data_IF_977012456006
#
_entry.id   IF_977012456006
#
_cell.length_a   1.000
_cell.length_b   1.000
_cell.length_c   1.000
_cell.angle_alpha   90.00
_cell.angle_beta   90.00
_cell.angle_gamma   90.00
#
_symmetry.space_group_name_H-M   'P 1'
#
loop_
_entity.id
_entity.type
_entity.pdbx_description
1 polymer ?
#
# COMPACT_ATOMS: atom_id res chain seq x y z
N UNK A 1 5.49 22.15 18.69
CA UNK A 1 4.63 21.12 18.35
C UNK A 1 6.18 19.70 18.19
N UNK A 2 6.33 18.75 19.30
CA UNK A 2 7.24 17.62 18.77
C UNK A 2 6.41 16.74 18.14
N UNK A 3 7.07 15.97 17.17
CA UNK A 3 6.66 15.11 16.65
C UNK A 3 5.92 13.68 17.35
N UNK A 4 4.46 13.31 17.02
CA UNK A 4 4.10 12.46 17.35
C UNK A 4 5.07 10.92 17.56
N UNK A 5 4.95 10.76 19.63
CA UNK A 5 5.72 9.06 19.19
C UNK A 5 5.77 8.30 18.87
N UNK A 6 4.20 7.91 18.42
CA UNK A 6 3.62 7.05 17.37
C UNK A 6 4.37 6.97 16.25
N UNK A 7 4.84 8.26 15.60
CA UNK A 7 5.27 8.32 14.25
C UNK A 7 6.72 8.12 14.46
N UNK A 8 7.32 8.34 15.37
CA UNK A 8 8.66 8.37 15.45
C UNK A 8 9.07 6.24 15.98
N UNK A 9 8.30 6.25 16.62
CA UNK A 9 8.76 4.79 16.42
C UNK A 9 8.34 3.88 15.60
N UNK A 10 7.54 4.12 14.18
CA UNK A 10 7.32 3.46 13.36
C UNK A 10 8.36 3.72 12.10
N UNK A 11 9.40 5.03 12.19
CA UNK A 11 10.16 5.73 11.21
C UNK A 11 11.18 4.93 11.90
N UNK A 12 11.68 4.00 13.00
CA UNK A 12 12.51 3.63 13.57
C UNK A 12 12.83 2.03 13.01
N UNK A 13 11.33 1.52 13.71
CA UNK A 13 11.40 -0.22 13.28
C UNK A 13 11.48 -0.42 11.62
N UNK A 14 11.08 0.99 10.57
CA UNK A 14 11.05 0.93 9.63
C UNK A 14 12.62 0.71 8.54
N UNK A 15 13.52 1.61 9.86
CA UNK A 15 14.81 2.33 9.33
C UNK A 15 15.56 0.83 9.85
N UNK A 16 14.60 0.59 10.76
CA UNK A 16 16.00 -1.41 11.26
C UNK A 16 15.73 -2.38 11.01
N UNK A 17 14.55 -2.52 9.69
CA UNK A 17 14.12 -3.40 9.19
C UNK A 17 14.85 -3.63 7.75
N UNK A 18 14.85 -2.01 7.68
CA UNK A 18 15.45 -2.07 6.17
C UNK A 18 16.89 -1.95 6.22
N UNK A 19 17.69 -1.86 7.25
CA UNK A 19 19.04 -2.21 7.71
C UNK A 19 19.52 -3.61 7.63
N UNK A 20 18.55 -4.21 8.32
CA UNK A 20 18.72 -5.63 8.28
C UNK A 20 18.51 -6.64 7.31
N UNK A 21 17.87 -5.73 5.94
CA UNK A 21 17.71 -6.67 4.42
C UNK A 21 16.36 -6.92 4.27
N UNK A 22 15.37 -7.03 5.53
CA UNK A 22 14.16 -7.32 5.59
C UNK A 22 13.55 -6.46 4.35
N UNK A 23 12.25 -7.07 4.45
CA UNK A 23 10.85 -6.73 3.37
C UNK A 23 10.64 -5.89 4.18
N UNK A 24 9.89 -4.87 3.50
CA UNK A 24 8.96 -3.82 3.61
C UNK A 24 7.85 -4.45 4.03
N UNK A 25 6.90 -3.60 5.13
CA UNK A 25 5.66 -4.18 6.00
C UNK A 25 4.62 -3.69 5.69
N UNK A 26 3.66 -3.62 5.03
CA UNK A 26 2.59 -3.02 4.72
C UNK A 26 2.19 -1.91 6.06
N UNK A 27 2.16 -2.79 7.26
CA UNK A 27 1.59 -1.93 8.66
C UNK A 27 2.44 -0.74 8.75
N UNK A 28 4.06 -0.63 8.34
CA UNK A 28 4.73 0.25 8.96
C UNK A 28 4.60 2.03 7.23
N UNK A 29 3.72 1.35 6.82
CA UNK A 29 3.92 2.50 5.60
C UNK A 29 2.78 2.62 5.49
N UNK A 30 1.16 2.69 6.50
CA UNK A 30 0.26 2.76 6.53
C UNK A 30 -0.67 3.38 7.96
N UNK A 31 -0.93 4.21 8.08
CA UNK A 31 -1.55 4.58 9.87
C UNK A 31 -3.28 4.39 9.33
N UNK A 32 -3.85 4.21 10.58
CA UNK A 32 -5.45 4.48 10.06
C UNK A 32 -6.29 5.72 10.26
N UNK A 33 -5.12 6.42 9.86
CA UNK A 33 -5.45 7.80 8.93
C UNK A 33 -5.90 7.88 7.71
N UNK A 34 -4.95 6.69 7.02
CA UNK A 34 -5.03 6.49 5.88
C UNK A 34 -5.20 5.50 4.97
N UNK A 35 -6.28 4.01 6.19
CA UNK A 35 -7.12 3.82 5.71
C UNK A 35 -8.46 3.89 6.10
N UNK A 36 -9.24 4.26 5.27
CA UNK A 36 -10.54 4.29 5.18
C UNK A 36 -11.59 3.39 4.33
N UNK A 37 -12.37 3.41 5.77
CA UNK A 37 -13.36 2.38 5.55
C UNK A 37 -14.50 2.45 4.59
N UNK A 38 -15.11 3.41 4.12
CA UNK A 38 -15.74 3.73 3.21
C UNK A 38 -14.91 5.21 2.70
N UNK A 39 -14.78 5.14 1.02
CA UNK A 39 -14.54 6.56 0.54
C UNK A 39 -15.67 6.56 0.31
N UNK A 40 -15.98 8.42 -0.48
CA UNK A 40 -17.24 9.40 -0.48
C UNK A 40 -16.86 9.19 -2.08
N UNK A 41 -15.68 9.27 -2.23
CA UNK A 41 -15.54 9.58 -4.05
C UNK A 41 -16.36 8.16 -5.09
N UNK A 42 -16.98 9.18 -6.11
CA UNK A 42 -17.96 8.52 -7.16
C UNK A 42 -17.66 7.76 -8.04
N UNK A 43 -16.09 8.63 -8.58
CA UNK A 43 -15.35 8.60 -9.34
C UNK A 43 -13.54 7.72 -9.40
N UNK A 44 -13.47 7.51 -9.95
CA UNK A 44 -11.82 7.19 -10.15
C UNK A 44 -10.93 8.43 -9.83
N UNK A 45 -11.35 9.12 -10.41
CA UNK A 45 -10.21 10.99 -9.78
C UNK A 45 -10.94 11.38 -8.05
N UNK A 46 -11.96 11.13 -8.02
CA UNK A 46 -12.35 11.57 -6.90
C UNK A 46 -12.20 10.96 -5.85
N UNK A 47 -11.78 9.46 -6.34
CA UNK A 47 -11.12 8.25 -5.02
C UNK A 47 -9.44 8.63 -4.65
N UNK A 48 -9.06 8.96 -6.15
CA UNK A 48 -7.51 9.81 -6.00
C UNK A 48 -7.17 10.71 -5.45
N UNK A 49 -8.29 11.95 -5.40
CA UNK A 49 -8.38 13.13 -4.66
C UNK A 49 -8.32 12.46 -3.54
N UNK A 50 -9.62 11.62 -2.86
CA UNK A 50 -9.75 11.59 -1.69
C UNK A 50 -8.06 10.76 -0.79
N UNK A 51 -7.87 9.82 -1.31
CA UNK A 51 -6.85 9.04 -0.71
C UNK A 51 -5.36 9.98 -0.76
N UNK A 52 -5.32 10.91 -1.93
CA UNK A 52 -4.20 11.66 -1.56
C UNK A 52 -3.70 12.85 -0.64
N UNK A 53 -5.40 13.53 -0.26
CA UNK A 53 -5.76 13.74 1.34
C UNK A 53 -5.47 12.90 2.41
N UNK A 54 -5.35 11.98 2.60
CA UNK A 54 -5.25 11.00 3.46
C UNK A 54 -3.60 11.14 3.60
N UNK A 55 -2.83 10.63 2.72
CA UNK A 55 -1.81 11.00 2.41
C UNK A 55 -0.97 12.44 2.80
N UNK A 56 -1.58 13.69 2.37
CA UNK A 56 -1.26 14.81 3.14
C UNK A 56 -1.51 15.36 4.44
N UNK A 57 -2.66 14.27 4.68
CA UNK A 57 -2.66 14.71 6.30
C UNK A 57 -1.80 14.02 7.22
N UNK A 58 -1.27 12.78 6.66
CA UNK A 58 0.53 12.34 6.97
C UNK A 58 1.32 12.87 7.11
N UNK A 59 1.67 13.97 6.50
CA UNK A 59 2.70 14.80 6.37
C UNK A 59 3.60 14.29 5.13
N UNK A 60 3.26 13.38 4.69
CA UNK A 60 4.21 12.77 3.72
C UNK A 60 4.25 13.41 2.34
N UNK A 61 3.44 14.07 2.19
CA UNK A 61 3.26 15.20 0.64
C UNK A 61 4.03 16.68 1.19
N UNK A 62 4.97 17.24 0.68
CA UNK A 62 5.62 18.42 -0.13
C UNK A 62 4.48 19.20 -0.52
N UNK A 63 3.99 18.58 -1.20
CA UNK A 63 3.28 19.15 -2.26
C UNK A 63 1.81 18.48 -3.27
N UNK A 64 0.67 18.35 -2.23
CA UNK A 64 -0.31 16.99 -2.68
C UNK A 64 -1.29 17.43 -4.31
N UNK A 65 -0.52 18.81 -4.80
CA UNK A 65 -1.11 19.01 -5.52
C UNK A 65 -0.46 18.05 -7.29
N UNK A 66 0.67 18.64 -7.50
CA UNK A 66 2.31 18.01 -7.78
C UNK A 66 1.60 16.44 -7.93
N UNK A 67 1.46 15.53 -6.68
CA UNK A 67 1.52 14.54 -6.30
C UNK A 67 0.06 13.87 -7.06
N UNK A 68 -0.95 14.59 -7.11
CA UNK A 68 -2.31 14.05 -7.60
C UNK A 68 -2.22 14.16 -8.88
N UNK A 69 -1.90 15.26 -9.45
CA UNK A 69 -1.30 15.32 -10.84
C UNK A 69 -0.60 13.96 -11.22
N UNK A 70 0.14 13.60 -10.86
CA UNK A 70 1.53 12.56 -11.47
C UNK A 70 0.99 10.84 -11.21
N UNK A 71 -0.21 11.13 -9.84
CA UNK A 71 -0.47 9.58 -9.75
C UNK A 71 -1.65 9.63 -10.75
N UNK A 72 -2.63 10.91 -11.37
CA UNK A 72 -3.78 10.66 -12.45
C UNK A 72 -2.87 10.89 -13.69
N UNK A 73 -2.00 10.96 -13.83
CA UNK A 73 -1.05 11.02 -15.88
C UNK A 73 -0.74 9.49 -15.60
N UNK A 74 0.04 9.23 -14.64
CA UNK A 74 0.22 7.24 -14.51
C UNK A 74 -0.59 6.83 -14.78
N UNK A 75 -1.70 6.66 -13.91
CA UNK A 75 -2.90 5.81 -14.15
C UNK A 75 -3.59 6.40 -15.72
N UNK A 76 -3.79 7.10 -16.37
CA UNK A 76 -4.08 7.47 -17.45
C UNK A 76 -3.41 6.88 -18.64
N UNK A 77 -2.17 6.08 -18.51
CA UNK A 77 -0.89 5.83 -19.32
C UNK A 77 -2.02 4.28 -18.95
N UNK A 78 -2.06 3.62 -18.39
CA UNK A 78 -2.63 2.42 -18.38
C UNK A 78 -3.53 2.39 -16.90
N UNK A 79 -4.54 1.50 -16.78
CA UNK A 79 -5.60 0.98 -15.75
C UNK A 79 -4.25 0.93 -14.56
N UNK A 80 -4.67 0.89 -13.39
CA UNK A 80 -3.80 0.16 -12.16
C UNK A 80 -5.57 -0.27 -11.39
N UNK A 81 -6.17 -0.91 -12.42
CA UNK A 81 -6.89 -1.36 -11.83
C UNK A 81 -7.02 -2.65 -12.48
N UNK A 82 -6.27 -3.75 -11.83
CA UNK A 82 -5.71 -5.09 -12.28
C UNK A 82 -7.14 -6.43 -12.27
N UNK A 83 -8.47 -5.94 -12.05
CA UNK A 83 -9.54 -6.69 -12.26
C UNK A 83 -9.54 -7.80 -10.87
N UNK A 84 -10.91 -8.07 -10.50
CA UNK A 84 -11.24 -8.83 -9.41
C UNK A 84 -11.82 -7.51 -7.99
N UNK A 85 -12.08 -6.46 -8.41
CA UNK A 85 -12.53 -5.48 -7.56
C UNK A 85 -11.35 -4.92 -7.05
N UNK A 86 -10.44 -4.78 -7.79
CA UNK A 86 -9.32 -3.97 -7.23
C UNK A 86 -8.57 -2.89 -7.66
N UNK A 87 -7.91 -1.85 -7.35
CA UNK A 87 -7.27 -1.39 -7.68
C UNK A 87 -5.80 -0.42 -6.64
N UNK A 88 -5.07 -0.47 -7.70
CA UNK A 88 -3.02 -0.38 -6.97
C UNK A 88 -2.22 1.04 -7.66
N UNK A 89 -2.90 2.46 -7.79
CA UNK A 89 -2.62 3.59 -8.03
C UNK A 89 -1.70 3.91 -7.36
N UNK A 90 -0.17 3.75 -7.87
CA UNK A 90 0.79 3.59 -7.73
C UNK A 90 1.49 4.72 -8.64
N UNK A 91 2.85 5.91 -7.54
CA UNK A 91 3.25 6.96 -8.28
C UNK A 91 4.42 7.13 -7.40
N UNK A 92 5.94 6.89 -7.92
CA UNK A 92 6.92 8.00 -7.70
C UNK A 92 6.73 9.27 -7.63
N UNK A 93 7.63 10.62 -7.04
CA UNK A 93 7.28 11.68 -7.43
C UNK A 93 8.38 12.41 -6.42
N UNK A 94 8.79 13.58 -6.61
CA UNK A 94 9.67 14.39 -5.77
C UNK A 94 9.15 14.75 -4.47
N UNK A 95 7.73 15.00 -4.68
CA UNK A 95 6.96 15.67 -3.71
C UNK A 95 6.76 14.50 -2.71
N UNK A 96 7.09 13.51 -2.58
CA UNK A 96 7.05 12.21 -1.50
C UNK A 96 8.24 12.14 -0.61
N UNK A 97 7.97 12.58 0.56
CA UNK A 97 9.31 12.59 1.54
C UNK A 97 9.86 11.59 1.68
N UNK A 98 8.74 9.90 2.31
CA UNK A 98 9.14 8.82 1.75
C UNK A 98 7.82 7.65 1.83
N UNK A 99 8.27 6.86 1.58
CA UNK A 99 6.99 5.79 1.09
C UNK A 99 6.18 5.74 2.00
N UNK A 100 4.59 5.63 1.26
CA UNK A 100 3.68 5.56 2.23
C UNK A 100 2.22 5.04 1.20
N UNK A 101 1.25 4.44 2.27
CA UNK A 101 0.27 4.47 1.45
C UNK A 101 -1.00 5.07 1.85
N UNK A 102 -2.33 4.96 1.40
CA UNK A 102 -3.53 4.87 1.76
C UNK A 102 -4.40 3.49 1.40
N UNK A 103 -5.44 3.46 1.70
CA UNK A 103 -5.92 2.39 1.81
C UNK A 103 -7.39 3.04 2.04
N UNK A 104 -8.52 2.52 0.68
CA UNK A 104 -9.97 2.32 1.47
C UNK A 104 -10.88 1.75 0.22
N UNK A 105 -11.76 1.67 0.86
CA UNK A 105 -12.79 0.66 0.09
C UNK A 105 -14.03 1.31 -0.48
N UNK A 106 -14.89 0.91 -1.67
CA UNK A 106 -16.08 1.30 -2.18
C UNK A 106 -17.17 0.59 -1.82
N UNK A 107 -18.17 0.86 -1.47
CA UNK A 107 -19.11 -0.75 -1.17
C UNK A 107 -19.40 -0.96 -2.38
N UNK A 108 -19.98 0.08 -2.51
CA UNK A 108 -21.11 0.09 -4.22
C UNK A 108 -20.34 -0.07 -5.51
N UNK A 109 -18.93 -0.12 -5.42
CA UNK A 109 -18.01 -0.08 -6.23
C UNK A 109 -18.11 1.08 -6.90
N UNK A 110 -16.67 1.23 -7.78
CA UNK A 110 -16.24 2.37 -8.89
C UNK A 110 -16.25 1.71 -10.01
N UNK A 111 -16.15 2.49 -11.31
CA UNK A 111 -15.67 2.67 -12.58
C UNK A 111 -14.21 2.87 -12.21
N UNK A 112 -13.38 2.00 -12.68
CA UNK A 112 -12.03 2.38 -12.87
C UNK A 112 -11.13 2.27 -14.57
N UNK A 113 -12.09 1.87 -15.24
CA UNK A 113 -11.25 1.04 -16.51
C UNK A 113 -10.62 -0.49 -15.87
N UNK A 114 -11.02 -1.37 -14.93
CA UNK A 114 -10.65 -2.32 -14.78
C UNK A 114 -10.20 -3.59 -15.91
N UNK A 115 -9.21 -3.83 -16.13
CA UNK A 115 -9.11 -4.76 -17.66
C UNK A 115 -10.14 -6.14 -17.16
N UNK A 116 -10.79 -6.53 -16.04
CA UNK A 116 -11.89 -7.55 -16.88
C UNK A 116 -13.33 -6.70 -16.36
N UNK A 117 -13.62 -5.30 -16.97
CA UNK A 117 -14.57 -4.58 -16.41
C UNK A 117 -15.32 -4.53 -15.64
N UNK A 118 -14.88 -4.81 -14.41
CA UNK A 118 -15.79 -4.75 -13.19
C UNK A 118 -15.33 -3.62 -12.21
N UNK A 119 -16.59 -3.29 -11.40
CA UNK A 119 -16.40 -2.22 -10.63
C UNK A 119 -14.98 -2.62 -9.46
N UNK A 120 -14.43 -1.50 -9.01
CA UNK A 120 -13.64 -1.55 -8.11
C UNK A 120 -14.44 -1.72 -6.47
N UNK A 121 -13.85 -1.99 -5.66
CA UNK A 121 -14.25 -1.94 -4.49
C UNK A 121 -12.98 -2.15 -3.35
N UNK A 122 -12.01 -1.89 -3.76
CA UNK A 122 -10.93 -1.59 -2.85
C UNK A 122 -9.91 -0.87 -3.37
N UNK A 123 -8.78 -0.06 -3.06
CA UNK A 123 -7.98 0.89 -3.79
C UNK A 123 -7.10 0.98 -2.57
N UNK A 124 -5.82 0.78 -3.12
CA UNK A 124 -4.83 0.38 -2.03
C UNK A 124 -3.50 1.33 -3.23
N UNK A 125 -3.45 2.85 -3.18
CA UNK A 125 -2.46 3.84 -3.41
C UNK A 125 -1.21 3.67 -2.63
N UNK A 126 -0.14 3.67 -3.73
CA UNK A 126 1.24 3.76 -2.98
C UNK A 126 2.10 4.90 -3.65
N UNK A 127 2.33 5.74 -2.67
CA UNK A 127 3.55 7.03 -2.80
C UNK A 127 4.80 6.70 -2.32
N UNK A 128 5.76 7.06 -3.71
CA UNK A 128 7.56 6.58 -3.12
C UNK A 128 8.00 7.88 -3.63
N UNK A 129 9.15 8.43 -2.80
CA UNK A 129 10.50 9.04 -3.24
C UNK A 129 10.90 8.54 -4.65
N UNK A 130 11.64 9.15 -6.00
CA UNK A 130 12.05 8.83 -6.67
C UNK A 130 13.37 7.52 -6.86
N UNK A 131 13.50 7.73 -5.63
CA UNK A 131 15.35 6.94 -4.88
C UNK A 131 14.82 5.47 -4.38
N UNK A 132 13.54 4.86 -3.71
CA UNK A 132 13.51 4.09 -3.27
C UNK A 132 12.81 2.80 -4.35
N UNK A 133 13.86 2.68 -5.28
CA UNK A 133 12.60 1.69 -6.61
C UNK A 133 12.47 0.06 -5.87
N UNK A 134 13.37 -0.30 -4.81
CA UNK A 134 13.51 -1.63 -4.42
C UNK A 134 12.31 -1.41 -3.50
N UNK A 135 11.98 -0.68 -2.40
CA UNK A 135 11.03 -0.59 -1.38
C UNK A 135 9.45 -0.49 -2.13
N UNK A 136 10.10 0.50 -3.24
CA UNK A 136 8.47 0.99 -4.33
C UNK A 136 7.60 -0.74 -4.77
N UNK A 137 8.74 -1.62 -5.40
CA UNK A 137 7.90 -2.62 -5.94
C UNK A 137 7.68 -3.85 -5.05
N UNK A 138 8.37 -3.67 -3.81
CA UNK A 138 7.94 -4.30 -2.85
C UNK A 138 6.53 -4.00 -2.11
N UNK A 139 6.02 -3.08 -2.01
CA UNK A 139 5.65 -2.35 -1.39
C UNK A 139 4.25 -2.89 -2.20
N UNK A 140 4.33 -2.57 -3.93
CA UNK A 140 3.12 -2.56 -4.79
C UNK A 140 3.16 -4.49 -4.60
N UNK A 141 3.88 -5.35 -4.72
CA UNK A 141 3.76 -6.64 -4.59
C UNK A 141 3.08 -7.06 -3.95
N UNK A 142 3.42 -6.44 -2.54
CA UNK A 142 2.68 -7.24 -1.10
C UNK A 142 1.16 -6.57 -1.11
N UNK A 143 0.88 -5.22 -1.49
CA UNK A 143 -0.06 -4.58 -1.84
C UNK A 143 -1.47 -5.94 -2.72
N UNK A 144 -0.66 -5.96 -3.77
CA UNK A 144 -1.62 -6.77 -4.98
C UNK A 144 -1.57 -8.18 -4.24
N UNK A 145 -0.95 -8.70 -3.28
CA UNK A 145 -0.92 -9.87 -2.38
C UNK A 145 -1.56 -10.00 -1.41
N UNK A 146 -1.92 -8.86 -0.85
CA UNK A 146 -3.14 -8.57 -0.02
C UNK A 146 -3.99 -8.74 -0.39
N UNK A 147 -4.61 -7.95 -1.93
CA UNK A 147 -5.89 -7.67 -2.13
C UNK A 147 -6.52 -9.02 -3.13
N UNK A 148 -5.42 -9.29 -3.41
CA UNK A 148 -5.79 -10.99 -3.64
C UNK A 148 -6.22 -12.13 -3.00
N UNK A 149 -6.35 -11.86 -1.33
CA UNK A 149 -6.63 -12.83 -0.91
C UNK A 149 -7.67 -12.75 -0.36
N UNK A 150 -8.99 -13.36 -0.67
CA UNK A 150 -10.26 -13.77 -0.39
C UNK A 150 -10.36 -13.34 1.07
N UNK A 151 -9.48 -14.55 1.59
CA UNK A 151 -9.10 -14.85 3.19
C UNK A 151 -8.89 -13.04 3.74
N UNK A 152 -8.15 -12.23 3.67
CA UNK A 152 -7.94 -10.90 4.12
C UNK A 152 -9.16 -10.19 3.40
N UNK A 153 -9.40 -9.98 2.41
CA UNK A 153 -10.40 -8.76 2.06
C UNK A 153 -11.81 -9.31 2.45
N UNK A 154 -12.03 -10.67 2.93
CA UNK A 154 -13.22 -10.91 3.52
C UNK A 154 -13.30 -10.21 4.84
N UNK A 155 -11.96 -10.39 5.72
CA UNK A 155 -11.71 -9.38 6.79
C UNK A 155 -11.71 -7.91 6.23
N UNK A 156 -11.31 -7.55 5.65
CA UNK A 156 -11.08 -6.15 5.67
C UNK A 156 -12.59 -5.04 5.29
N UNK A 157 -13.64 -6.20 4.64
CA UNK A 157 -14.95 -5.68 4.47
C UNK A 157 -15.80 -6.00 5.55
N UNK A 158 -15.76 -7.02 6.32
CA UNK A 158 -16.59 -7.47 7.30
C UNK A 158 -15.69 -6.14 8.49
N UNK A 159 -14.51 -5.67 8.63
CA UNK A 159 -14.49 -5.04 9.88
C UNK A 159 -15.18 -3.50 10.12
N UNK A 160 -15.34 -3.24 11.20
CA UNK A 160 -16.18 -1.85 11.35
C UNK A 160 -15.06 -0.64 11.75
N UNK A 161 -14.10 -0.69 11.72
CA UNK A 161 -13.04 0.19 12.09
C UNK A 161 -11.31 0.09 11.13
N UNK A 162 -10.75 1.37 11.06
CA UNK A 162 -9.45 1.03 10.59
C UNK A 162 -8.74 0.71 11.50
N UNK A 163 -8.96 0.58 12.65
CA UNK A 163 -8.03 -0.22 13.67
C UNK A 163 -7.95 -1.73 13.58
N UNK A 164 -8.90 -2.40 12.90
CA UNK A 164 -9.35 -3.95 13.01
C UNK A 164 -8.85 -4.05 11.11
N UNK A 165 -8.76 -2.81 10.36
CA UNK A 165 -8.32 -3.53 8.76
C UNK A 165 -6.63 -3.42 9.49
N UNK A 166 -5.99 -2.64 10.31
CA UNK A 166 -4.77 -1.85 10.65
C UNK A 166 -4.64 -3.63 10.93
N UNK A 167 -5.24 -4.48 11.79
CA UNK A 167 -5.00 -5.35 12.85
C UNK A 167 -4.87 -6.34 11.58
N UNK A 168 -5.62 -7.11 10.72
CA UNK A 168 -5.59 -7.80 9.35
C UNK A 168 -4.55 -7.63 8.46
N UNK A 169 -3.96 -6.26 7.89
CA UNK A 169 -3.13 -6.18 7.68
C UNK A 169 -1.63 -6.46 8.52
N UNK A 170 -1.48 -6.24 9.46
CA UNK A 170 -0.58 -6.73 10.49
C UNK A 170 -0.54 -8.49 10.58
N UNK A 171 -1.71 -8.95 10.41
CA UNK A 171 -1.62 -10.62 10.19
C UNK A 171 -1.14 -11.39 9.13
N UNK A 172 -1.54 -10.22 7.78
CA UNK A 172 -1.29 -10.62 6.69
C UNK A 172 0.84 -10.55 6.43
N UNK A 173 1.39 -9.50 7.03
CA UNK A 173 2.63 -9.07 7.21
C UNK A 173 3.30 -10.10 8.13
N UNK A 174 2.94 -10.60 9.02
CA UNK A 174 3.38 -11.63 9.93
C UNK A 174 3.12 -12.65 8.77
N UNK A 175 2.27 -13.54 8.54
CA UNK A 175 1.98 -14.86 7.81
C UNK A 175 2.41 -14.70 6.09
N UNK A 176 3.07 -13.27 5.73
CA UNK A 176 3.37 -13.85 4.23
C UNK A 176 5.35 -13.48 4.64
N UNK A 177 5.49 -12.94 6.21
CA UNK A 177 7.17 -12.95 6.80
C UNK A 177 7.17 -14.55 6.87
N UNK A 178 6.55 -15.37 7.70
CA UNK A 178 6.84 -16.91 8.45
C UNK A 178 6.99 -17.26 7.39
N UNK A 179 5.82 -17.18 5.91
CA UNK A 179 6.26 -18.72 5.04
C UNK A 179 7.45 -18.29 3.83
N UNK A 180 7.87 -16.84 4.23
CA UNK A 180 9.21 -16.61 3.18
C UNK A 180 10.55 -17.18 4.27
N UNK A 181 9.97 -16.81 5.78
CA UNK A 181 11.51 -17.69 6.37
C UNK A 181 11.68 -18.99 6.00
N UNK A 182 10.23 -19.89 5.96
CA UNK A 182 9.95 -21.43 6.05
C UNK A 182 10.36 -22.18 4.95
N UNK A 183 10.35 -20.73 3.78
CA UNK A 183 10.90 -21.48 2.42
C UNK A 183 12.24 -21.58 2.07
N UNK A 184 13.02 -19.98 2.95
CA UNK A 184 14.74 -20.21 2.46
C UNK A 184 15.29 -21.57 4.12
N UNK A 185 14.42 -21.70 4.80
CA UNK A 185 15.07 -22.59 5.52
C UNK A 185 14.98 -24.07 5.16
N UNK A 186 13.99 -24.21 4.30
CA UNK A 186 13.31 -25.72 4.05
C UNK A 186 14.10 -26.30 2.90
N UNK A 187 14.98 -25.47 1.86
CA UNK A 187 16.00 -25.98 0.98
C UNK A 187 17.88 -26.28 1.06
N UNK A 188 17.78 -24.99 2.18
CA UNK A 188 19.09 -25.45 2.46
C UNK A 188 20.05 -25.56 1.71
N UNK A 189 20.85 -25.50 0.53
CA UNK A 189 21.64 -26.05 -0.04
C UNK A 189 21.98 -24.57 -0.89
N UNK A 190 23.23 -23.74 -0.50
CA UNK A 190 24.08 -22.96 -1.34
C UNK A 190 24.92 -23.96 -2.10
N UNK A 191 24.61 -23.52 -3.86
CA UNK A 191 25.47 -24.71 -4.18
C UNK A 191 26.60 -23.53 -4.78
N UNK A 192 27.91 -23.49 -4.33
CA UNK A 192 28.95 -23.08 -4.38
C UNK A 192 29.42 -23.74 -5.65
N UNK A 193 29.29 -23.06 -6.90
CA UNK A 193 30.34 -23.93 -8.01
C UNK A 193 31.69 -23.30 -7.97
N UNK A 194 32.55 -24.24 -7.34
CA UNK A 194 34.34 -23.50 -7.41
C UNK A 194 34.37 -23.72 -8.95
N UNK A 195 34.94 -22.86 -9.44
CA UNK A 195 36.20 -22.67 -10.81
C UNK A 195 36.91 -21.65 -10.42
#
# INVERSE_FOLDING_TARGET
MGPNPIARSKNLVWNLRRQQGDKVFLEDVLSKKTVVIELKGHDKNAIMAELTECLAAEKVLSDKDTFLKAIREREELESTAIGGGIAIPHAKHESVKRIFCAMGMVRDGVEFNALDGKPVHAVFMVASPPDLNREYIQVVARAARLLKSDVMMQKIFAASSSQEIMKVIADFDRILHKASVDVSTKEGRVIHKDI
#
